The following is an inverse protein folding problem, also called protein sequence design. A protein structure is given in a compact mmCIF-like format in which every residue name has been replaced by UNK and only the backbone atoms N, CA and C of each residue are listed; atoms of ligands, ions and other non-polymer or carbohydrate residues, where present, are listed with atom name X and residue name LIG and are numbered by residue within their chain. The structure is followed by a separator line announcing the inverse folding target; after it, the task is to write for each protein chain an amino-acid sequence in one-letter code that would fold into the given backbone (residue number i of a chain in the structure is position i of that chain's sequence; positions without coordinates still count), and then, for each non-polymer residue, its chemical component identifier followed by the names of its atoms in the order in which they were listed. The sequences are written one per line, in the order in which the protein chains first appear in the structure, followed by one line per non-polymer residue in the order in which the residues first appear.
data_IF_596472218519
#
_entry.id   IF_596472218519
#
_cell.length_a   1.000
_cell.length_b   1.000
_cell.length_c   1.000
_cell.angle_alpha   90.00
_cell.angle_beta   90.00
_cell.angle_gamma   90.00
#
_symmetry.space_group_name_H-M   'P 1'
#
loop_
_entity.id
_entity.type
_entity.pdbx_description
1 polymer ?
#
# COMPACT_ATOMS: atom_id res chain seq x y z
N UNK A 1 -12.70 -20.85 -1.10
CA UNK A 1 -12.82 -21.51 -1.59
C UNK A 1 -12.79 -21.16 -3.23
N UNK A 2 -11.86 -21.78 -4.00
CA UNK A 2 -12.55 -21.75 -5.39
C UNK A 2 -12.55 -22.80 -6.70
N UNK A 3 -13.32 -23.00 -7.59
CA UNK A 3 -14.03 -23.94 -8.18
C UNK A 3 -12.41 -24.86 -9.40
N UNK A 4 -12.83 -25.06 -9.51
CA UNK A 4 -12.23 -26.29 -10.70
C UNK A 4 -11.29 -25.24 -11.34
N UNK A 5 -11.64 -24.27 -12.19
CA UNK A 5 -11.52 -23.40 -12.72
C UNK A 5 -10.81 -22.00 -12.63
N UNK A 6 -10.76 -21.92 -11.33
CA UNK A 6 -9.58 -21.00 -10.19
C UNK A 6 -10.71 -20.05 -9.66
N UNK A 7 -11.59 -20.06 -10.31
CA UNK A 7 -12.97 -18.44 -10.18
C UNK A 7 -13.23 -18.98 -8.86
N UNK A 8 -13.06 -17.61 -7.69
CA UNK A 8 -13.44 -17.69 -6.20
C UNK A 8 -15.00 -18.25 -5.90
N UNK A 9 -14.98 -18.93 -4.89
CA UNK A 9 -16.33 -18.89 -4.50
C UNK A 9 -16.91 -18.50 -3.12
N UNK A 10 -17.79 -19.16 -2.18
CA UNK A 10 -17.80 -18.57 -1.19
C UNK A 10 -17.28 -19.40 0.00
N UNK A 11 -16.57 -18.90 1.01
CA UNK A 11 -15.77 -19.78 1.70
C UNK A 11 -17.03 -20.83 2.64
N UNK A 12 -16.50 -21.66 2.83
CA UNK A 12 -17.25 -23.11 3.54
C UNK A 12 -16.52 -23.28 4.71
N UNK A 13 -17.22 -24.11 5.88
CA UNK A 13 -16.97 -24.28 7.02
C UNK A 13 -15.53 -24.85 7.19
N UNK A 14 -14.79 -24.85 8.28
CA UNK A 14 -13.67 -25.90 8.24
C UNK A 14 -13.66 -27.34 8.06
N UNK A 15 -15.00 -27.66 9.11
CA UNK A 15 -15.51 -29.10 8.65
C UNK A 15 -15.24 -29.64 7.23
N UNK A 16 -16.25 -28.60 6.91
CA UNK A 16 -16.52 -29.50 5.12
C UNK A 16 -15.26 -29.45 4.43
N UNK A 17 -14.26 -28.36 5.10
CA UNK A 17 -13.32 -28.16 3.89
C UNK A 17 -11.89 -29.62 4.25
N UNK A 18 -12.14 -30.01 5.42
CA UNK A 18 -11.35 -31.22 5.94
C UNK A 18 -12.24 -32.17 5.01
N UNK A 19 -13.21 -32.52 5.16
CA UNK A 19 -14.22 -33.84 4.52
C UNK A 19 -14.29 -33.94 3.24
N UNK A 20 -13.70 -32.64 2.33
CA UNK A 20 -13.49 -32.00 1.11
C UNK A 20 -11.90 -32.57 0.50
N UNK A 21 -10.90 -32.37 1.49
CA UNK A 21 -10.22 -32.89 1.12
C UNK A 21 -9.38 -34.13 1.83
N UNK A 22 -10.25 -34.88 2.86
CA UNK A 22 -9.42 -36.61 3.31
C UNK A 22 -10.65 -37.18 1.99
N UNK A 23 -12.18 -36.54 1.43
CA UNK A 23 -12.26 -37.63 0.51
C UNK A 23 -11.44 -37.14 -0.99
N UNK A 24 -10.62 -36.91 -0.83
CA UNK A 24 -9.74 -36.07 -2.62
C UNK A 24 -10.64 -35.34 -3.67
N UNK A 25 -11.68 -34.50 -3.27
CA UNK A 25 -12.44 -34.25 -3.82
C UNK A 25 -12.11 -32.70 -3.91
N UNK A 26 -10.83 -32.08 -3.08
CA UNK A 26 -10.28 -31.14 -3.15
C UNK A 26 -8.73 -31.39 -3.27
N UNK A 27 -8.29 -30.05 -3.66
CA UNK A 27 -6.55 -30.31 -2.89
C UNK A 27 -6.03 -28.95 -2.27
N UNK A 28 -5.31 -28.40 -1.51
CA UNK A 28 -4.74 -27.47 -1.01
C UNK A 28 -4.01 -26.34 -1.77
N UNK A 29 -4.90 -25.19 -2.02
CA UNK A 29 -3.94 -24.28 -3.23
C UNK A 29 -3.32 -23.45 -2.71
N UNK A 30 -3.72 -23.51 -1.30
CA UNK A 30 -2.29 -22.06 -1.12
C UNK A 30 -3.04 -21.73 0.61
N UNK A 31 -2.33 -22.35 1.53
CA UNK A 31 -2.17 -22.09 3.13
C UNK A 31 -2.52 -20.88 3.65
N UNK A 32 -2.45 -19.45 2.78
CA UNK A 32 -2.75 -18.32 3.35
C UNK A 32 -3.15 -17.32 2.05
N UNK A 33 -4.32 -16.70 2.55
CA UNK A 33 -5.33 -17.35 2.97
C UNK A 33 -5.52 -18.99 2.54
N UNK A 34 -5.63 -19.57 4.08
CA UNK A 34 -5.97 -21.47 3.77
C UNK A 34 -7.66 -21.14 2.67
N UNK A 35 -6.78 -21.97 1.12
CA UNK A 35 -7.81 -21.83 0.39
C UNK A 35 -7.62 -23.22 -0.59
N UNK A 36 -8.55 -23.91 -0.40
CA UNK A 36 -9.33 -25.44 -1.31
C UNK A 36 -9.30 -25.23 -2.50
N UNK A 37 -9.05 -25.64 -3.92
CA UNK A 37 -9.39 -25.59 -4.95
C UNK A 37 -10.45 -27.43 -5.01
N UNK A 38 -11.47 -27.06 -5.73
CA UNK A 38 -12.36 -28.43 -5.60
C UNK A 38 -11.93 -28.42 -7.03
N UNK A 39 -12.03 -30.28 -6.93
CA UNK A 39 -11.65 -30.89 -8.63
C UNK A 39 -12.86 -31.31 -9.18
N UNK A 40 -13.88 -31.12 -9.07
CA UNK A 40 -14.85 -30.92 -9.68
C UNK A 40 -15.85 -29.78 -10.01
N UNK A 41 -16.58 -30.08 -11.46
CA UNK A 41 -16.94 -28.75 -11.59
C UNK A 41 -18.71 -28.95 -10.64
N UNK A 42 -18.74 -27.75 -10.03
CA UNK A 42 -19.70 -27.14 -9.15
C UNK A 42 -20.56 -25.84 -9.36
N UNK A 43 -21.97 -25.93 -9.39
CA UNK A 43 -22.85 -24.83 -9.32
C UNK A 43 -21.93 -23.35 -9.25
N UNK A 44 -21.59 -22.60 -9.63
CA UNK A 44 -20.69 -21.18 -8.88
C UNK A 44 -21.84 -20.10 -8.96
N UNK A 45 -22.83 -20.41 -7.22
CA UNK A 45 -23.80 -19.66 -6.64
C UNK A 45 -23.08 -18.72 -5.73
N UNK A 46 -23.03 -17.58 -6.17
CA UNK A 46 -21.93 -16.51 -4.95
C UNK A 46 -22.74 -15.70 -4.59
N UNK A 47 -22.16 -14.99 -3.49
CA UNK A 47 -22.60 -13.46 -2.89
C UNK A 47 -22.10 -12.90 -3.51
N UNK A 48 -22.65 -11.09 -3.34
CA UNK A 48 -21.74 -10.23 -4.07
C UNK A 48 -20.99 -9.69 -2.51
N UNK A 49 -19.41 -9.91 -2.54
CA UNK A 49 -18.60 -9.65 -1.79
C UNK A 49 -17.89 -7.84 -1.96
N UNK A 50 -17.87 -7.47 -0.95
CA UNK A 50 -17.55 -5.93 -1.14
C UNK A 50 -16.03 -5.60 -0.42
N UNK A 51 -15.32 -5.39 -0.96
CA UNK A 51 -13.91 -4.56 -0.25
C UNK A 51 -13.89 -3.49 -0.20
N UNK A 52 -13.75 -3.13 1.67
CA UNK A 52 -13.15 -1.54 1.72
C UNK A 52 -12.07 -1.70 1.68
N UNK A 53 -11.40 -0.36 1.34
CA UNK A 53 -9.56 -0.33 1.52
C UNK A 53 -9.55 1.49 2.11
N UNK A 54 -8.81 1.24 3.16
CA UNK A 54 -8.49 2.62 3.57
C UNK A 54 -6.82 2.34 3.33
N UNK A 55 -6.27 3.62 2.81
CA UNK A 55 -4.98 3.28 2.25
C UNK A 55 -4.46 4.36 2.75
N UNK A 56 -3.50 3.87 3.79
CA UNK A 56 -1.83 4.92 4.47
C UNK A 56 -0.63 4.55 3.47
N UNK A 57 0.28 5.47 4.47
CA UNK A 57 1.61 5.69 3.46
C UNK A 57 2.40 4.52 4.19
N UNK A 58 2.32 4.13 5.79
CA UNK A 58 3.02 3.06 6.17
C UNK A 58 1.92 1.69 7.03
N UNK A 59 0.62 1.63 6.70
CA UNK A 59 0.02 0.44 6.65
C UNK A 59 -1.29 1.19 5.84
N UNK A 60 -2.24 0.04 4.84
CA UNK A 60 -3.38 0.08 4.36
C UNK A 60 -4.35 -1.15 5.09
N UNK A 61 -5.33 -0.96 5.70
CA UNK A 61 -6.18 -1.65 5.86
C UNK A 61 -7.08 -1.75 4.80
N UNK A 62 -7.84 -3.18 4.93
CA UNK A 62 -8.63 -3.85 4.17
C UNK A 62 -9.68 -4.96 4.63
N UNK A 63 -10.66 -4.57 4.23
CA UNK A 63 -12.14 -5.54 5.01
C UNK A 63 -12.82 -6.03 3.72
N UNK A 64 -13.55 -7.32 3.80
CA UNK A 64 -13.93 -7.60 3.17
C UNK A 64 -15.44 -8.56 3.69
N UNK A 65 -16.74 -7.90 3.07
CA UNK A 65 -17.79 -7.96 3.72
C UNK A 65 -18.91 -8.57 2.67
N UNK A 66 -19.87 -9.38 3.06
CA UNK A 66 -20.61 -9.95 2.27
C UNK A 66 -21.66 -10.91 2.99
N UNK A 67 -22.84 -10.67 3.22
CA UNK A 67 -24.43 -10.96 3.80
C UNK A 67 -23.96 -10.97 5.60
N UNK A 68 -23.74 -9.44 5.41
CA UNK A 68 -23.90 -8.80 6.52
C UNK A 68 -23.08 -9.09 7.97
N UNK A 69 -21.68 -9.90 7.52
CA UNK A 69 -20.52 -10.23 7.93
C UNK A 69 -19.49 -10.06 7.52
N UNK A 70 -18.18 -10.38 8.67
CA UNK A 70 -16.90 -9.97 7.98
C UNK A 70 -16.76 -11.35 7.39
N UNK A 71 -15.93 -10.84 5.99
CA UNK A 71 -15.63 -12.68 5.14
C UNK A 71 -14.10 -12.74 6.03
N UNK A 72 -13.17 -11.61 5.44
CA UNK A 72 -12.12 -11.68 5.96
C UNK A 72 -11.42 -9.82 6.23
N UNK A 73 -10.57 -9.79 6.65
CA UNK A 73 -9.95 -8.43 7.15
C UNK A 73 -8.39 -8.47 7.09
N UNK A 74 -7.98 -7.73 7.32
CA UNK A 74 -6.21 -7.33 7.33
C UNK A 74 -5.76 -6.15 7.18
N UNK A 75 -4.36 -6.08 7.77
CA UNK A 75 -3.61 -5.07 7.66
C UNK A 75 -2.21 -5.22 7.04
N UNK A 76 -2.26 -4.21 5.45
CA UNK A 76 -1.21 -4.44 4.67
C UNK A 76 0.07 -3.28 5.59
N UNK A 77 1.00 -3.82 5.56
CA UNK A 77 2.51 -3.39 6.54
C UNK A 77 3.32 -3.17 5.25
N UNK A 78 2.94 -1.96 4.73
CA UNK A 78 3.67 -1.49 3.83
C UNK A 78 5.70 -1.58 3.83
N UNK A 79 6.38 -1.53 2.52
CA UNK A 79 7.92 -1.49 2.66
C UNK A 79 8.50 0.33 3.24
N UNK A 80 9.02 0.05 4.24
CA UNK A 80 9.20 1.66 4.35
C UNK A 80 11.05 1.83 4.12
N UNK A 81 11.40 0.98 4.21
CA UNK A 81 12.96 0.75 3.54
C UNK A 81 13.71 1.01 2.22
N UNK A 82 12.50 1.22 1.28
CA UNK A 82 12.85 2.07 0.04
C UNK A 82 13.62 3.08 0.28
N UNK A 83 13.56 3.87 0.61
CA UNK A 83 13.96 5.16 0.90
C UNK A 83 15.45 5.13 0.68
N UNK A 84 15.61 4.33 1.75
CA UNK A 84 17.18 4.22 2.39
C UNK A 84 17.69 3.59 1.41
N UNK A 85 17.21 2.73 1.30
CA UNK A 85 18.09 1.57 -0.28
C UNK A 85 18.16 2.58 -1.48
N UNK A 86 17.29 3.96 -2.48
CA UNK A 86 17.55 5.05 -2.70
C UNK A 86 18.51 5.07 -2.37
N UNK A 87 18.37 5.99 -1.52
CA UNK A 87 20.11 6.62 -0.88
C UNK A 87 20.81 5.85 -0.56
N UNK A 88 21.37 4.89 -0.45
CA UNK A 88 22.67 4.46 -0.39
C UNK A 88 22.95 3.86 -1.54
N UNK A 89 22.04 3.61 -2.59
CA UNK A 89 21.88 3.62 -4.06
C UNK A 89 22.72 4.36 -4.69
N UNK A 90 22.53 5.58 -4.48
CA UNK A 90 22.86 7.11 -4.79
C UNK A 90 24.29 7.39 -4.03
N UNK A 91 24.52 7.45 -2.93
CA UNK A 91 25.83 7.44 -2.29
C UNK A 91 26.63 6.12 -2.65
N UNK A 92 26.19 5.78 -2.76
CA UNK A 92 27.33 4.07 -3.74
C UNK A 92 27.82 4.49 -5.12
N UNK A 93 26.79 5.31 -5.95
CA UNK A 93 27.48 6.16 -7.61
C UNK A 93 28.40 6.97 -7.26
N UNK A 94 28.03 7.84 -6.14
CA UNK A 94 28.73 9.42 -5.80
C UNK A 94 30.29 8.93 -5.46
N UNK A 95 30.25 7.76 -4.11
CA UNK A 95 31.42 7.28 -3.83
C UNK A 95 32.42 6.56 -4.84
N UNK A 96 32.05 5.62 -5.93
CA UNK A 96 32.71 5.30 -7.28
C UNK A 96 33.22 6.36 -7.77
N UNK A 97 32.37 7.54 -8.14
CA UNK A 97 32.64 8.82 -8.82
C UNK A 97 33.85 9.56 -8.24
N UNK A 98 34.02 9.80 -6.70
CA UNK A 98 35.28 10.32 -6.13
C UNK A 98 36.24 9.10 -6.23
N UNK A 99 36.51 7.98 -6.54
CA UNK A 99 37.42 7.21 -6.17
C UNK A 99 38.36 7.08 -7.63
N UNK A 100 37.19 7.31 -8.55
CA UNK A 100 37.97 6.98 -10.00
C UNK A 100 38.06 8.63 -10.09
N UNK A 101 39.25 8.80 -10.64
CA UNK A 101 39.68 10.57 -10.68
C UNK A 101 39.16 10.88 -11.90
N UNK A 102 38.05 12.03 -11.65
CA UNK A 102 36.92 12.40 -12.83
C UNK A 102 36.03 11.66 -13.34
N UNK A 103 35.45 10.80 -12.49
CA UNK A 103 33.85 10.54 -13.47
C UNK A 103 32.74 11.47 -13.81
N UNK A 104 32.45 11.93 -14.71
CA UNK A 104 31.45 12.98 -14.63
C UNK A 104 29.95 12.27 -14.62
N UNK A 105 28.70 13.15 -13.77
CA UNK A 105 27.56 12.63 -13.84
C UNK A 105 27.10 12.45 -14.97
N UNK A 106 26.67 11.04 -15.80
CA UNK A 106 25.97 11.19 -16.93
C UNK A 106 24.26 11.07 -16.73
N UNK A 107 23.77 12.39 -16.84
CA UNK A 107 22.52 12.44 -16.47
C UNK A 107 21.72 11.68 -17.71
N UNK A 108 22.03 12.00 -18.61
CA UNK A 108 21.17 11.63 -19.95
C UNK A 108 20.75 9.95 -20.05
N UNK A 109 22.19 9.15 -19.29
CA UNK A 109 21.79 7.82 -19.27
C UNK A 109 20.98 7.57 -17.87
N UNK A 110 19.70 8.28 -17.42
CA UNK A 110 18.76 8.15 -16.61
C UNK A 110 17.34 8.65 -17.23
N UNK A 111 17.43 7.81 -18.59
CA UNK A 111 16.10 7.68 -19.13
C UNK A 111 15.37 7.40 -18.41
N UNK A 112 15.02 5.93 -17.77
CA UNK A 112 14.35 5.59 -16.79
C UNK A 112 13.79 6.38 -15.80
N UNK A 113 14.33 7.58 -15.11
CA UNK A 113 13.94 8.09 -14.15
C UNK A 113 13.43 9.50 -14.75
N UNK A 114 13.69 9.89 -16.06
CA UNK A 114 12.96 11.44 -16.91
C UNK A 114 11.11 10.67 -17.56
N UNK A 115 11.00 9.48 -17.54
CA UNK A 115 9.98 8.58 -18.35
C UNK A 115 8.76 9.91 -17.95
N UNK A 116 8.26 9.98 -18.52
CA UNK A 116 6.58 10.80 -18.34
C UNK A 116 5.70 9.43 -17.74
N UNK A 117 4.65 9.68 -16.99
CA UNK A 117 3.85 8.60 -16.34
C UNK A 117 4.87 7.81 -15.31
N UNK A 118 6.02 8.34 -14.75
CA UNK A 118 6.44 6.85 -13.97
C UNK A 118 5.97 7.55 -12.83
N UNK A 119 5.77 6.73 -11.95
CA UNK A 119 5.77 6.83 -10.48
C UNK A 119 6.94 6.41 -9.39
N UNK A 120 7.30 7.47 -8.81
CA UNK A 120 8.06 7.09 -7.65
C UNK A 120 8.17 5.68 -6.97
N UNK A 121 9.80 4.93 -6.58
CA UNK A 121 9.79 3.47 -6.42
C UNK A 121 8.94 3.43 -5.27
N UNK A 122 8.61 4.05 -4.17
CA UNK A 122 8.32 4.03 -2.80
C UNK A 122 6.58 4.12 -2.91
N UNK A 123 5.92 5.49 -3.72
CA UNK A 123 4.78 5.12 -4.00
C UNK A 123 4.07 4.01 -4.95
N UNK A 124 4.62 3.35 -6.03
CA UNK A 124 4.57 2.41 -6.74
C UNK A 124 4.55 0.98 -5.98
N UNK A 125 5.74 1.03 -4.82
CA UNK A 125 5.93 -0.18 -4.15
C UNK A 125 4.74 -0.36 -3.18
N UNK A 126 4.15 0.65 -2.66
CA UNK A 126 2.62 0.67 -1.48
C UNK A 126 1.47 0.43 -2.46
N UNK A 127 1.54 0.79 -3.86
CA UNK A 127 0.60 0.66 -4.55
C UNK A 127 0.39 -0.60 -5.32
N UNK A 128 1.27 -1.24 -5.68
CA UNK A 128 1.56 -2.74 -5.97
C UNK A 128 1.41 -3.58 -5.03
N UNK A 129 1.45 -2.85 -4.19
CA UNK A 129 1.13 -4.13 -2.54
C UNK A 129 -0.13 -4.11 -2.43
N UNK A 130 -0.89 -3.29 -2.07
CA UNK A 130 -1.95 -2.98 -1.85
C UNK A 130 -3.03 -4.15 -3.02
N UNK A 131 -2.61 -3.82 -4.27
CA UNK A 131 -3.32 -4.98 -5.66
C UNK A 131 -2.68 -6.17 -5.65
N UNK A 132 -1.63 -6.68 -5.03
CA UNK A 132 -1.24 -7.80 -4.70
C UNK A 132 -2.05 -8.38 -3.64
N UNK A 133 -2.18 -8.18 -3.00
CA UNK A 133 -3.09 -8.40 -1.76
C UNK A 133 -4.60 -8.86 -2.51
N UNK A 134 -5.21 -7.89 -2.55
CA UNK A 134 -6.85 -7.27 -3.34
C UNK A 134 -6.77 -8.64 -4.14
N UNK A 135 -5.78 -9.44 -5.40
CA UNK A 135 -5.63 -9.66 -6.40
C UNK A 135 -5.51 -11.21 -5.86
N UNK A 136 -5.22 -11.54 -4.20
CA UNK A 136 -4.73 -12.62 -3.81
C UNK A 136 -6.17 -13.36 -2.59
N UNK A 137 -6.80 -12.35 -2.89
CA UNK A 137 -8.27 -12.64 -1.78
C UNK A 137 -9.15 -13.09 -2.32
N UNK A 138 -9.40 -14.86 -1.57
CA UNK A 138 -9.91 -16.05 -2.40
C UNK A 138 -11.56 -16.08 -2.45
N UNK A 139 -11.90 -14.68 -2.68
CA UNK A 139 -13.65 -14.53 -2.49
C UNK A 139 -14.03 -13.47 -3.95
N UNK A 140 -15.59 -13.87 -3.87
CA UNK A 140 -16.24 -13.42 -5.32
C UNK A 140 -16.02 -11.68 -5.23
N UNK A 141 -15.59 -11.56 -5.21
CA UNK A 141 -15.59 -10.15 -4.88
C UNK A 141 -16.48 -8.99 -6.34
N UNK A 142 -17.21 -8.61 -5.62
CA UNK A 142 -18.17 -7.65 -6.27
C UNK A 142 -17.71 -5.92 -6.59
N UNK A 143 -17.69 -5.75 -5.57
CA UNK A 143 -17.42 -4.01 -5.79
C UNK A 143 -16.17 -4.42 -4.67
N UNK A 144 -15.51 -3.11 -5.44
CA UNK A 144 -14.39 -2.13 -4.25
C UNK A 144 -14.19 -0.41 -3.48
N UNK A 145 -14.56 -0.54 -2.54
CA UNK A 145 -14.80 0.68 -2.28
C UNK A 145 -13.07 1.04 -1.91
N UNK A 146 -12.49 2.37 -2.10
CA UNK A 146 -11.59 3.22 -1.43
C UNK A 146 -11.67 4.62 -1.05
N UNK A 147 -11.17 4.85 0.62
CA UNK A 147 -11.16 5.52 1.08
C UNK A 147 -10.37 6.84 -0.05
N UNK A 148 -10.52 7.71 -0.34
CA UNK A 148 -10.17 8.47 -1.00
C UNK A 148 -9.74 10.29 0.02
N UNK A 149 -8.24 10.58 0.29
CA UNK A 149 -7.72 11.53 0.76
C UNK A 149 -8.29 12.85 0.11
N UNK A 150 -8.28 12.78 -1.29
CA UNK A 150 -8.83 14.02 -1.91
C UNK A 150 -10.11 14.54 -1.84
N UNK A 151 -10.81 14.20 -1.31
CA UNK A 151 -12.41 14.74 -1.33
C UNK A 151 -12.54 15.39 0.12
N UNK A 152 -11.83 14.47 1.32
CA UNK A 152 -11.87 15.19 2.38
C UNK A 152 -11.43 16.58 2.79
N UNK A 153 -10.53 16.45 1.82
CA UNK A 153 -9.99 18.11 1.34
C UNK A 153 -11.20 19.44 0.70
N UNK A 154 -11.27 18.75 -0.36
CA UNK A 154 -12.68 19.50 -0.80
C UNK A 154 -13.71 19.96 0.20
N UNK A 155 -14.43 19.12 1.52
CA UNK A 155 -15.30 19.32 2.33
C UNK A 155 -14.57 19.90 3.31
N UNK A 156 -13.80 20.05 3.68
CA UNK A 156 -12.56 20.85 4.57
C UNK A 156 -12.32 22.46 3.96
N UNK A 157 -13.07 22.88 2.74
CA UNK A 157 -13.23 23.97 2.46
C UNK A 157 -14.15 24.42 2.07
N UNK A 158 -15.42 23.45 1.59
CA UNK A 158 -16.89 23.87 2.32
C UNK A 158 -17.50 22.89 2.41
N UNK A 159 -17.67 22.94 3.67
CA UNK A 159 -18.49 21.84 4.67
C UNK A 159 -20.03 21.96 3.77
N UNK A 160 -20.83 22.53 3.51
CA UNK A 160 -21.90 21.92 2.37
C UNK A 160 -22.02 21.30 1.50
N UNK A 161 -20.49 20.94 0.94
CA UNK A 161 -20.63 19.81 -0.39
C UNK A 161 -21.60 18.86 0.08
N UNK A 162 -21.92 18.49 -1.05
CA UNK A 162 -22.82 17.12 -0.49
C UNK A 162 -22.95 16.23 -1.99
N UNK A 163 -23.06 14.67 -1.79
CA UNK A 163 -22.03 13.65 -2.53
C UNK A 163 -22.41 13.90 -3.81
N UNK A 164 -23.60 14.12 -4.52
CA UNK A 164 -23.95 14.55 -5.92
C UNK A 164 -22.66 15.47 -6.49
N UNK A 165 -22.81 16.51 -5.89
CA UNK A 165 -22.42 18.00 -6.54
C UNK A 165 -20.57 17.36 -6.49
N UNK A 166 -20.07 16.66 -6.02
CA UNK A 166 -18.46 15.99 -6.06
C UNK A 166 -18.32 15.20 -6.96
N UNK A 167 -18.98 14.06 -7.48
CA UNK A 167 -19.14 13.53 -8.86
C UNK A 167 -18.61 13.81 -9.77
N UNK A 168 -19.40 15.22 -10.02
CA UNK A 168 -19.76 15.45 -11.56
C UNK A 168 -17.90 16.84 -11.46
N UNK A 169 -16.99 17.03 -10.34
CA UNK A 169 -16.15 17.47 -10.66
C UNK A 169 -14.90 17.12 -11.68
N UNK A 170 -15.36 17.21 -12.84
CA UNK A 170 -14.34 16.86 -14.10
C UNK A 170 -13.25 17.85 -14.65
N UNK A 171 -13.17 19.14 -13.31
CA UNK A 171 -12.46 19.69 -13.50
C UNK A 171 -10.82 19.70 -13.10
N UNK A 172 -9.51 19.59 -14.25
CA UNK A 172 -8.33 19.36 -14.08
C UNK A 172 -8.22 20.08 -12.66
N UNK A 173 -8.59 21.49 -12.45
CA UNK A 173 -8.13 22.78 -11.54
C UNK A 173 -8.41 22.30 -10.07
N UNK A 174 -9.31 21.41 -9.53
CA UNK A 174 -9.75 20.43 -8.57
C UNK A 174 -8.73 19.66 -8.14
N UNK A 175 -7.95 18.84 -8.76
CA UNK A 175 -6.97 18.25 -8.42
C UNK A 175 -5.56 18.60 -8.64
N UNK A 176 -5.45 19.95 -9.29
CA UNK A 176 -4.37 20.62 -8.85
C UNK A 176 -4.29 21.71 -7.47
N UNK A 177 -5.56 22.08 -7.05
CA UNK A 177 -5.84 22.80 -5.98
C UNK A 177 -5.56 21.72 -4.67
N UNK A 178 -6.05 20.58 -4.58
CA UNK A 178 -5.83 19.07 -3.50
C UNK A 178 -4.47 19.01 -3.78
N UNK A 179 -3.66 18.96 -4.85
CA UNK A 179 -2.45 19.05 -5.28
C UNK A 179 -1.16 19.89 -4.44
N UNK A 180 -1.75 21.49 -4.58
CA UNK A 180 -1.15 22.45 -3.76
C UNK A 180 -1.57 22.38 -1.93
N UNK A 181 -2.46 22.13 -1.53
CA UNK A 181 -2.43 21.77 -0.39
C UNK A 181 -2.21 19.99 0.20
N UNK A 182 -2.07 19.41 -0.17
CA UNK A 182 -1.40 18.41 -0.04
C UNK A 182 0.28 18.61 0.14
N UNK A 183 0.45 19.34 -0.79
CA UNK A 183 2.28 20.10 -1.09
C UNK A 183 2.50 20.58 0.31
N UNK A 184 1.54 21.79 0.95
CA UNK A 184 1.74 22.36 1.50
C UNK A 184 1.32 21.96 3.11
N UNK A 185 1.17 20.73 2.99
CA UNK A 185 1.01 20.26 4.76
C UNK A 185 -0.15 20.55 5.10
N UNK A 186 -1.40 20.61 4.50
CA UNK A 186 -2.85 21.16 4.70
C UNK A 186 -2.60 22.39 5.71
N UNK A 187 -1.68 23.43 5.78
CA UNK A 187 -1.24 24.56 6.65
C UNK A 187 -1.37 25.70 5.29
N UNK A 188 -2.17 27.00 6.30
CA UNK A 188 -1.53 28.19 5.47
C UNK A 188 -0.41 28.20 5.40
N UNK A 189 0.44 28.84 4.06
CA UNK A 189 1.69 29.19 3.85
C UNK A 189 2.07 30.43 4.52
N UNK A 190 1.18 31.07 4.87
CA UNK A 190 1.24 32.45 5.41
C UNK A 190 1.43 32.46 6.82
N UNK A 191 0.19 32.15 7.49
CA UNK A 191 0.35 32.17 9.02
C UNK A 191 0.03 31.00 9.61
N UNK A 192 0.68 30.12 9.20
CA UNK A 192 0.65 28.66 9.62
C UNK A 192 -0.24 27.48 10.15
N UNK A 193 -1.42 28.15 10.21
CA UNK A 193 -2.66 27.65 10.67
C UNK A 193 -2.66 26.41 10.28
N UNK A 194 -3.79 25.52 10.75
CA UNK A 194 -4.54 24.12 10.18
C UNK A 194 -5.61 24.11 10.44
N UNK A 195 -5.88 22.92 10.01
CA UNK A 195 -7.77 22.67 10.38
C UNK A 195 -8.59 23.85 10.27
N UNK A 196 -8.75 24.43 9.14
CA UNK A 196 -9.51 25.88 8.55
C UNK A 196 -9.63 25.64 7.23
N UNK A 197 -10.94 26.20 6.81
CA UNK A 197 -10.91 26.29 5.51
C UNK A 197 -9.19 26.79 4.71
N UNK A 198 -9.28 25.73 3.57
CA UNK A 198 -8.15 26.58 2.95
C UNK A 198 -8.43 26.58 1.27
N UNK A 199 -7.63 27.17 0.92
CA UNK A 199 -7.76 27.65 -0.48
C UNK A 199 -6.79 27.62 -0.82
N UNK A 200 -6.78 26.95 -2.50
CA UNK A 200 -5.30 27.62 -3.21
C UNK A 200 -5.42 28.76 -4.35
N UNK A 201 -4.90 29.61 -3.43
CA UNK A 201 -4.85 31.08 -4.60
C UNK A 201 -3.56 30.89 -5.82
N UNK A 202 -4.05 31.72 -6.80
CA UNK A 202 -3.20 31.88 -7.86
C UNK A 202 -2.35 32.87 -7.58
N UNK A 203 -0.78 32.76 -7.46
CA UNK A 203 0.34 33.34 -6.59
C UNK A 203 0.68 34.96 -8.28
N UNK A 204 0.22 33.97 -9.58
CA UNK A 204 0.21 35.20 -10.97
C UNK A 204 -1.33 34.63 -10.90
N UNK A 205 -2.50 36.24 -10.97
CA UNK A 205 -3.73 35.62 -11.22
C UNK A 205 -4.14 35.52 -12.30
N UNK A 206 -5.19 34.37 -12.77
CA UNK A 206 -5.45 34.17 -13.71
C UNK A 206 -5.65 35.54 -14.83
N UNK A 207 -6.19 36.38 -14.27
CA UNK A 207 -6.54 37.77 -15.25
C UNK A 207 -5.17 38.28 -15.44
N UNK A 208 -4.10 37.93 -15.05
CA UNK A 208 -2.42 38.53 -15.62
C UNK A 208 -2.00 36.81 -16.37
N UNK A 209 -2.29 36.42 -16.73
CA UNK A 209 -2.05 34.91 -18.02
C UNK A 209 -1.87 34.03 -16.73
N UNK A 210 -1.77 34.23 -15.50
CA UNK A 210 -1.31 32.73 -14.96
C UNK A 210 -1.79 31.57 -14.85
N UNK A 211 -0.71 30.77 -15.07
CA UNK A 211 -1.16 29.34 -15.78
C UNK A 211 -1.69 28.46 -14.18
N UNK A 212 -2.89 27.40 -14.76
CA UNK A 212 -2.96 26.46 -13.69
C UNK A 212 -2.19 25.43 -13.29
N UNK A 213 -1.30 26.04 -12.70
CA UNK A 213 -0.36 24.62 -12.72
C UNK A 213 -0.10 24.55 -10.78
N UNK A 214 0.67 23.68 -10.40
CA UNK A 214 1.22 23.53 -8.58
C UNK A 214 1.66 24.39 -8.51
N UNK A 215 2.77 24.93 -9.22
CA UNK A 215 4.12 25.92 -9.26
C UNK A 215 3.28 27.36 -8.87
N UNK A 216 2.04 27.80 -9.50
CA UNK A 216 1.56 28.79 -9.39
C UNK A 216 0.23 29.07 -8.68
N UNK A 217 0.09 27.62 -7.64
CA UNK A 217 -0.61 27.92 -6.54
C UNK A 217 0.10 27.66 -5.09
N UNK A 218 -0.67 28.36 -4.02
CA UNK A 218 0.04 28.76 -2.74
C UNK A 218 -1.98 28.26 -1.75
N UNK A 219 -1.22 27.65 -0.77
CA UNK A 219 -2.32 27.40 0.33
C UNK A 219 -2.58 28.57 0.81
N UNK A 220 -3.49 29.10 1.35
CA UNK A 220 -4.09 30.24 2.21
C UNK A 220 -5.34 29.89 3.14
N UNK A 221 -5.19 30.61 3.74
CA UNK A 221 -6.52 30.71 4.91
C UNK A 221 -7.29 31.80 4.39
N UNK A 222 -9.31 31.26 4.55
CA UNK A 222 -9.37 32.69 4.00
C UNK A 222 -9.25 33.91 4.15
N UNK A 223 -8.85 34.28 5.76
CA UNK A 223 -8.70 35.62 5.76
C UNK A 223 -7.00 35.95 5.53
N UNK A 224 -5.83 35.36 5.26
CA UNK A 224 -4.71 35.47 4.33
C UNK A 224 -4.97 35.49 3.13
N UNK A 225 -5.78 35.13 2.41
CA UNK A 225 -6.83 34.76 0.83
C UNK A 225 -7.05 36.06 0.51
N UNK A 226 -8.04 37.00 1.21
CA UNK A 226 -8.59 38.25 1.14
C UNK A 226 -7.43 39.12 1.35
N UNK A 227 -6.70 39.32 2.29
CA UNK A 227 -5.59 39.99 2.33
C UNK A 227 -4.26 40.38 1.16
N UNK A 228 -4.76 38.91 0.71
CA UNK A 228 -3.52 38.88 -0.59
C UNK A 228 -4.53 39.97 -1.76
N UNK A 229 -5.91 40.13 -1.87
CA UNK A 229 -6.54 40.31 -2.88
C UNK A 229 -6.56 41.95 -2.49
N UNK A 230 -6.83 42.38 -0.92
CA UNK A 230 -6.76 43.55 -0.63
C UNK A 230 -5.22 44.20 -0.90
N UNK A 231 -4.14 43.54 -1.22
CA UNK A 231 -2.49 43.95 -1.40
C UNK A 231 -2.14 44.27 -0.30
N UNK A 232 -2.95 43.82 1.08
CA UNK A 232 -2.00 43.85 2.55
C UNK A 232 -1.22 42.94 2.75
N UNK A 233 -1.12 41.71 1.64
CA UNK A 233 0.21 40.75 1.53
C UNK A 233 0.54 40.56 0.08
N UNK A 234 1.63 40.90 0.31
CA UNK A 234 2.71 40.20 -1.25
C UNK A 234 3.25 38.47 -1.28
N UNK A 235 2.80 37.78 -2.14
CA UNK A 235 3.07 36.98 -1.68
C UNK A 235 4.30 36.45 -3.05
N UNK A 236 5.75 36.59 -2.30
CA UNK A 236 7.03 37.09 -3.28
C UNK A 236 7.66 35.42 -3.88
N UNK A 237 7.16 33.96 -3.93
CA UNK A 237 7.35 32.88 -4.35
C UNK A 237 6.02 31.98 -4.39
N UNK A 238 6.09 31.30 -4.92
CA UNK A 238 5.55 29.97 -4.68
C UNK A 238 6.69 28.76 -4.32
N UNK A 239 6.01 27.79 -3.31
CA UNK A 239 6.66 26.46 -2.90
C UNK A 239 7.31 25.49 -3.31
N UNK A 240 8.12 26.55 -4.60
CA UNK A 240 8.52 25.58 -5.94
C UNK A 240 9.34 24.53 -5.73
N UNK A 241 9.25 23.40 -5.88
CA UNK A 241 10.19 22.06 -6.29
C UNK A 241 9.22 20.35 -5.68
N UNK A 242 10.25 20.52 -4.77
CA UNK A 242 10.23 18.75 -3.96
C UNK A 242 9.19 17.97 -3.58
N UNK A 243 7.90 19.00 -3.03
CA UNK A 243 6.76 19.04 -2.67
C UNK A 243 5.62 18.84 -3.17
N UNK A 244 5.86 19.72 -4.64
CA UNK A 244 4.88 19.38 -5.53
C UNK A 244 5.04 18.46 -6.56
N UNK A 245 6.04 18.03 -6.72
CA UNK A 245 6.49 16.42 -7.23
C UNK A 245 5.37 15.34 -6.76
N UNK A 246 5.80 15.37 -4.91
CA UNK A 246 5.33 14.54 -4.40
C UNK A 246 3.64 14.69 -4.40
N UNK A 247 3.07 15.14 -4.67
CA UNK A 247 1.67 15.70 -4.35
C UNK A 247 0.99 14.96 -5.78
N UNK A 248 1.83 15.45 -6.82
CA UNK A 248 1.84 14.94 -8.22
C UNK A 248 1.76 13.71 -8.51
N UNK A 249 2.51 13.15 -7.62
CA UNK A 249 2.75 11.42 -7.84
C UNK A 249 2.54 10.91 -6.91
N UNK A 250 1.69 11.27 -5.83
CA UNK A 250 0.60 10.73 -5.00
C UNK A 250 -0.52 10.49 -5.48
N UNK A 251 -1.44 11.76 -6.62
CA UNK A 251 -2.33 11.48 -7.32
C UNK A 251 -2.00 10.75 -8.30
N UNK A 252 -1.05 10.85 -9.38
CA UNK A 252 -0.35 9.63 -10.25
C UNK A 252 -0.99 8.09 -9.68
N UNK A 253 -0.39 7.77 -8.32
CA UNK A 253 -0.17 6.45 -7.64
C UNK A 253 -1.67 6.28 -7.34
N UNK A 254 -2.46 6.92 -7.03
CA UNK A 254 -3.89 6.83 -6.90
C UNK A 254 -4.53 6.01 -8.10
N UNK A 255 -4.26 7.02 -9.05
CA UNK A 255 -4.66 6.97 -10.53
C UNK A 255 -4.82 5.49 -11.32
N UNK A 256 -3.59 4.90 -11.02
CA UNK A 256 -2.98 3.40 -11.27
C UNK A 256 -3.58 2.74 -10.47
N UNK A 257 -3.73 2.97 -9.11
CA UNK A 257 -4.01 2.14 -7.90
C UNK A 257 -6.20 1.75 -8.34
N UNK A 258 -6.58 2.77 -8.95
CA UNK A 258 -8.13 2.88 -9.03
C UNK A 258 -8.37 2.09 -10.58
N UNK A 259 -7.24 2.23 -11.39
CA UNK A 259 -6.80 1.59 -12.98
C UNK A 259 -6.58 -0.04 -12.34
N UNK A 260 -5.81 -0.12 -11.76
CA UNK A 260 -5.44 -1.88 -11.87
C UNK A 260 -6.85 -2.55 -10.58
N UNK A 261 -7.57 -1.69 -9.48
CA UNK A 261 -7.92 -2.45 -8.99
C UNK A 261 -9.67 -2.81 -10.06
N UNK A 262 -10.22 -1.45 -10.49
CA UNK A 262 -11.05 -1.66 -11.05
C UNK A 262 -11.07 -2.44 -12.54
N UNK A 263 -10.11 -3.65 -12.79
CA UNK A 263 -9.73 -4.36 -13.76
C UNK A 263 -10.09 -5.78 -12.89
N UNK A 264 -10.42 -5.75 -11.72
CA UNK A 264 -10.65 -6.79 -10.61
C UNK A 264 -12.18 -6.33 -10.06
N UNK A 265 -12.94 -5.44 -9.84
CA UNK A 265 -14.27 -5.49 -9.61
C UNK A 265 -14.47 -3.84 -9.87
N UNK A 266 -15.62 -3.56 -10.22
CA UNK A 266 -16.54 -2.00 -9.94
C UNK A 266 -15.57 -1.03 -8.85
N UNK A 267 -14.95 0.04 -8.88
CA UNK A 267 -14.33 0.69 -7.72
C UNK A 267 -15.23 2.02 -7.48
N UNK A 268 -15.83 1.79 -6.07
CA UNK A 268 -16.52 3.42 -5.87
C UNK A 268 -15.24 4.11 -4.62
N UNK A 269 -15.50 5.57 -4.23
CA UNK A 269 -15.04 6.17 -3.47
C UNK A 269 -15.68 6.60 -2.78
N UNK A 270 -15.48 6.87 -1.39
CA UNK A 270 -15.49 7.51 -0.24
C UNK A 270 -15.08 7.71 0.71
N UNK A 271 -15.82 9.38 1.08
CA UNK A 271 -14.92 10.33 1.76
C UNK A 271 -14.50 9.92 3.46
N UNK A 272 -13.12 10.43 3.40
CA UNK A 272 -12.82 9.77 5.05
C UNK A 272 -13.47 10.49 6.35
N UNK A 273 -13.84 11.37 5.73
CA UNK A 273 -14.76 11.57 7.32
C UNK A 273 -15.92 11.10 7.33
N UNK A 274 -16.49 10.58 5.74
CA UNK A 274 -18.02 9.81 6.41
C UNK A 274 -17.24 8.27 6.79
N UNK A 275 -16.27 7.72 6.66
CA UNK A 275 -15.91 6.58 7.24
C UNK A 275 -15.59 6.98 8.67
N UNK A 276 -15.28 7.79 8.94
CA UNK A 276 -14.86 8.26 10.48
C UNK A 276 -16.36 8.96 11.10
N UNK A 277 -17.26 9.67 10.77
CA UNK A 277 -18.51 9.74 11.15
C UNK A 277 -18.88 8.27 11.57
N UNK A 278 -19.45 7.75 10.36
CA UNK A 278 -19.89 6.50 10.42
C UNK A 278 -19.28 5.30 11.77
N UNK A 279 -17.84 5.52 11.71
CA UNK A 279 -17.35 4.92 12.90
C UNK A 279 -17.63 5.00 14.14
N UNK A 280 -17.44 6.80 14.57
CA UNK A 280 -18.16 7.16 15.73
C UNK A 280 -19.27 6.67 15.82
N UNK A 281 -20.62 7.06 14.79
CA UNK A 281 -22.22 6.62 15.26
C UNK A 281 -21.59 4.84 15.80
N UNK A 282 -21.16 4.04 15.26
CA UNK A 282 -21.14 2.79 15.62
C UNK A 282 -19.89 2.40 17.01
N UNK A 283 -19.60 3.31 17.69
CA UNK A 283 -18.48 3.59 18.54
C UNK A 283 -17.58 2.86 18.78
N UNK A 284 -16.99 2.11 17.51
CA UNK A 284 -15.81 1.78 16.91
C UNK A 284 -14.46 2.36 17.24
N UNK A 285 -13.26 1.54 17.35
CA UNK A 285 -12.30 2.46 17.60
C UNK A 285 -11.57 2.16 16.28
N UNK A 286 -10.43 3.20 16.73
CA UNK A 286 -9.74 3.44 15.63
C UNK A 286 -8.55 2.80 14.95
N UNK A 287 -8.96 1.65 13.91
CA UNK A 287 -7.77 1.40 13.40
C UNK A 287 -8.04 0.84 12.04
N UNK A 288 -7.04 0.77 11.13
CA UNK A 288 -7.50 0.88 9.69
C UNK A 288 -8.00 -0.58 8.79
N UNK A 289 -8.22 -1.64 9.77
CA UNK A 289 -9.42 -2.61 9.09
C UNK A 289 -10.49 -2.09 9.81
N UNK A 290 -10.67 -1.28 10.52
CA UNK A 290 -11.74 -0.99 10.61
C UNK A 290 -12.69 0.74 10.20
N UNK A 291 -11.70 0.78 9.61
CA UNK A 291 -11.56 2.34 8.63
C UNK A 291 -12.26 1.97 7.75
N UNK A 292 -11.45 0.64 6.94
CA UNK A 292 -11.83 0.02 5.85
C UNK A 292 -13.16 -0.54 6.05
N UNK A 293 -13.94 -1.36 7.39
CA UNK A 293 -15.02 -1.81 7.30
C UNK A 293 -15.83 -0.60 7.30
N UNK A 294 -15.66 -0.08 7.93
CA UNK A 294 -16.63 1.37 7.49
C UNK A 294 -17.06 1.96 6.39
N UNK A 295 -15.73 1.97 5.58
CA UNK A 295 -15.59 2.11 3.71
C UNK A 295 -16.49 1.34 3.25
N UNK A 296 -15.96 -0.24 3.20
CA UNK A 296 -17.26 -1.23 2.69
C UNK A 296 -18.55 -0.91 3.29
N UNK A 297 -19.23 -0.35 4.37
CA UNK A 297 -20.18 -0.78 4.98
C UNK A 297 -21.15 0.87 4.58
N UNK A 298 -20.08 1.80 4.35
CA UNK A 298 -21.36 3.18 4.54
C UNK A 298 -22.19 3.20 3.14
N UNK A 299 -22.28 2.65 1.94
CA UNK A 299 -22.92 2.77 0.94
C UNK A 299 -24.38 1.86 1.41
N UNK A 300 -24.16 0.67 1.83
CA UNK A 300 -25.21 0.46 2.45
C UNK A 300 -25.87 0.36 3.43
N UNK A 301 -25.43 1.57 4.31
CA UNK A 301 -25.24 1.71 5.61
C UNK A 301 -25.36 0.02 6.47
N UNK A 302 -24.98 -0.53 6.54
CA UNK A 302 -24.93 -1.87 7.09
C UNK A 302 -24.27 -2.18 8.58
N UNK A 303 -24.96 -2.04 9.38
CA UNK A 303 -24.17 -2.41 10.89
C UNK A 303 -23.84 -4.17 10.60
N UNK A 304 -22.78 -3.53 10.69
CA UNK A 304 -21.93 -5.07 10.64
C UNK A 304 -21.18 -5.40 11.70
N UNK A 305 -21.59 -6.19 12.71
CA UNK A 305 -20.34 -6.31 13.46
C UNK A 305 -19.01 -6.69 13.61
N UNK A 306 -18.30 -6.12 14.22
CA UNK A 306 -16.65 -5.76 14.01
C UNK A 306 -16.51 -7.23 14.90
N UNK A 307 -15.73 -8.44 13.79
CA UNK A 307 -14.84 -9.63 14.52
C UNK A 307 -13.38 -9.51 13.97
N UNK A 308 -12.23 -10.09 14.06
CA UNK A 308 -11.45 -10.24 13.60
C UNK A 308 -11.11 -12.10 13.70
N UNK A 309 -12.30 -12.35 13.60
CA UNK A 309 -12.05 -13.89 13.36
C UNK A 309 -10.86 -14.76 12.18
N UNK A 310 -10.82 -14.06 11.19
CA UNK A 310 -10.33 -14.08 10.24
C UNK A 310 -9.61 -12.69 9.43
N UNK A 311 -8.52 -12.58 10.41
CA UNK A 311 -7.65 -11.49 10.42
C UNK A 311 -6.56 -11.76 9.98
N UNK A 312 -5.38 -10.72 9.09
CA UNK A 312 -4.36 -11.27 8.52
C UNK A 312 -3.51 -9.79 8.81
N UNK A 313 -2.09 -9.95 9.23
CA UNK A 313 -1.06 -9.14 9.07
C UNK A 313 -0.30 -9.21 7.86
N UNK A 314 -0.29 -8.83 6.46
CA UNK A 314 0.42 -8.69 5.47
C UNK A 314 1.60 -7.57 5.69
N UNK A 315 2.65 -8.78 5.17
CA UNK A 315 3.83 -7.98 4.89
C UNK A 315 5.00 -8.70 3.70
N UNK A 316 5.61 -7.67 3.19
CA UNK A 316 6.70 -8.32 2.05
C UNK A 316 7.91 -8.47 2.05
N UNK A 317 8.59 -8.93 1.18
CA UNK A 317 10.15 -9.49 1.01
C UNK A 317 10.29 -8.71 -0.31
N UNK A 318 11.39 -8.33 -0.73
CA UNK A 318 11.86 -8.10 -1.90
C UNK A 318 12.44 -9.83 -2.31
N UNK A 319 12.18 -9.97 -3.51
CA UNK A 319 12.65 -11.61 -3.95
C UNK A 319 14.40 -11.20 -4.64
N UNK A 320 14.24 -10.35 -5.25
CA UNK A 320 15.77 -9.61 -5.72
C UNK A 320 16.76 -8.73 -5.14
N UNK A 321 17.68 -8.88 -4.84
CA UNK A 321 18.49 -7.83 -4.04
C UNK A 321 19.65 -8.20 -4.92
N UNK A 322 19.92 -6.85 -6.30
CA UNK A 322 20.88 -6.89 -6.73
C UNK A 322 22.13 -7.09 -6.16
N UNK A 323 22.60 -7.48 -5.37
CA UNK A 323 23.49 -7.41 -4.07
C UNK A 323 24.96 -8.59 -4.54
N UNK A 324 25.30 -8.73 -5.83
CA UNK A 324 26.40 -9.17 -5.89
C UNK A 324 27.69 -8.52 -5.02
N UNK A 325 27.96 -7.38 -4.86
CA UNK A 325 28.72 -6.98 -4.01
C UNK A 325 28.10 -5.91 -2.71
N UNK A 326 27.70 -6.52 -1.44
CA UNK A 326 27.42 -6.00 -0.18
C UNK A 326 28.43 -5.05 0.29
N UNK A 327 29.96 -5.70 0.43
CA UNK A 327 31.36 -4.58 0.93
C UNK A 327 31.67 -3.31 0.18
N UNK A 328 31.71 -2.36 1.28
CA UNK A 328 32.49 -1.63 0.82
C UNK A 328 33.79 -1.79 0.34
N UNK A 329 34.54 -1.04 -0.13
CA UNK A 329 36.03 -1.79 -0.62
C UNK A 329 36.40 -1.79 0.17
N UNK A 330 37.28 -3.60 0.53
CA UNK A 330 38.07 -3.32 2.11
C UNK A 330 39.59 -3.14 1.29
N UNK A 331 40.02 -2.31 2.52
CA UNK A 331 41.93 -1.56 1.98
C UNK A 331 42.19 -2.86 1.51
N UNK A 332 42.98 -2.55 0.23
CA UNK A 332 43.96 -3.44 -0.17
C UNK A 332 43.66 -5.34 -1.07
N UNK A 333 42.16 -5.26 -0.64
CA UNK A 333 41.03 -6.59 -1.20
C UNK A 333 40.40 -5.73 -2.42
N UNK A 334 39.76 -4.53 -2.72
CA UNK A 334 38.64 -4.14 -3.01
C UNK A 334 37.20 -4.39 -2.74
N UNK A 335 36.98 -4.56 -3.90
CA UNK A 335 35.18 -5.59 -3.72
C UNK A 335 35.02 -6.99 -3.68
N UNK A 336 34.78 -7.04 -1.96
CA UNK A 336 34.82 -8.70 -1.77
C UNK A 336 33.53 -9.21 -2.28
N UNK A 337 33.19 -10.29 -2.86
CA UNK A 337 31.81 -10.89 -3.03
C UNK A 337 31.73 -11.34 -1.59
N UNK A 338 30.11 -10.45 -1.28
CA UNK A 338 29.12 -11.30 -0.33
C UNK A 338 28.87 -12.58 -0.60
N UNK A 339 29.96 -13.67 0.05
CA UNK A 339 29.60 -14.50 -0.02
C UNK A 339 27.93 -15.45 1.14
N UNK A 340 27.12 -15.23 0.57
CA UNK A 340 25.76 -16.00 1.51
C UNK A 340 25.67 -17.35 0.40
N UNK A 341 25.37 -17.87 0.86
CA UNK A 341 24.88 -19.54 0.70
C UNK A 341 23.33 -19.39 0.29
N UNK A 342 23.17 -19.04 -1.26
CA UNK A 342 21.80 -18.94 -2.04
C UNK A 342 20.68 -20.00 -1.62
N UNK A 343 21.36 -21.31 -1.33
CA UNK A 343 20.71 -22.53 -0.58
C UNK A 343 21.50 -23.58 0.65
N UNK A 344 20.44 -24.16 1.26
CA UNK A 344 21.42 -25.11 2.14
C UNK A 344 19.85 -25.99 2.55
N UNK A 345 20.29 -26.90 2.04
CA UNK A 345 19.61 -28.79 1.86
C UNK A 345 17.80 -28.59 1.33
N UNK A 346 18.05 -27.91 0.03
CA UNK A 346 17.18 -27.68 -0.68
C UNK A 346 16.24 -26.22 -0.28
N UNK A 347 16.52 -25.68 1.18
CA UNK A 347 15.95 -24.34 1.11
C UNK A 347 16.25 -23.13 0.16
N UNK A 348 15.68 -22.27 -0.06
CA UNK A 348 15.71 -20.72 -0.62
C UNK A 348 15.75 -19.61 0.66
N UNK A 349 16.55 -18.76 0.11
CA UNK A 349 16.15 -17.69 0.90
C UNK A 349 14.41 -17.11 0.71
N UNK A 350 13.61 -16.96 1.69
CA UNK A 350 11.80 -16.50 1.41
C UNK A 350 11.10 -17.56 1.31
N UNK A 351 11.88 -18.70 1.46
CA UNK A 351 10.97 -19.86 2.17
C UNK A 351 10.35 -19.70 2.99
N UNK A 352 9.07 -20.41 3.42
CA UNK A 352 8.44 -20.46 4.61
C UNK A 352 8.53 -22.05 4.88
N UNK A 353 8.87 -22.09 6.50
CA UNK A 353 9.49 -23.53 7.06
C UNK A 353 8.10 -23.52 8.08
N UNK A 354 8.18 -24.93 8.43
CA UNK A 354 7.92 -25.26 9.50
C UNK A 354 9.26 -25.95 10.92
N UNK A 355 9.55 -25.01 11.52
CA UNK A 355 11.25 -25.44 12.43
C UNK A 355 10.55 -26.20 13.52
N UNK A 356 10.99 -27.40 14.34
CA UNK A 356 11.01 -28.09 14.95
C UNK A 356 9.46 -28.16 15.48
N UNK A 357 8.82 -28.59 14.30
CA UNK A 357 7.27 -29.19 14.26
C UNK A 357 6.49 -27.80 14.97
N UNK A 358 6.94 -26.62 15.46
CA UNK A 358 5.93 -25.69 16.24
C UNK A 358 5.81 -24.90 15.39
N UNK A 359 7.02 -23.76 15.15
CA UNK A 359 7.40 -22.11 14.76
C UNK A 359 6.89 -22.50 13.25
N UNK A 360 6.45 -21.75 12.66
CA UNK A 360 5.98 -21.17 10.93
C UNK A 360 7.34 -19.86 10.97
N UNK A 361 8.08 -20.01 10.14
CA UNK A 361 9.18 -19.14 10.26
C UNK A 361 9.36 -18.98 8.89
N UNK A 362 9.51 -17.55 8.26
CA UNK A 362 10.32 -17.51 6.70
C UNK A 362 11.79 -17.26 7.01
N UNK A 363 12.45 -18.14 6.54
CA UNK A 363 14.08 -18.05 5.94
C UNK A 363 14.75 -16.34 5.34
N UNK A 364 15.23 -15.68 6.22
CA UNK A 364 15.43 -14.41 5.75
C UNK A 364 16.96 -14.46 5.39
N UNK A 365 18.20 -15.58 5.71
CA UNK A 365 19.44 -16.11 5.39
C UNK A 365 19.97 -17.13 5.43
N UNK A 366 21.02 -17.71 4.92
CA UNK A 366 21.32 -18.41 5.23
C UNK A 366 23.07 -18.30 5.26
N UNK A 367 23.60 -19.17 6.85
CA UNK A 367 24.73 -18.20 7.18
C UNK A 367 25.56 -19.62 6.32
N UNK A 368 26.61 -19.05 6.65
CA UNK A 368 27.93 -19.69 5.66
C UNK A 368 28.32 -21.54 6.70
N UNK A 369 27.85 -21.54 7.34
CA UNK A 369 27.67 -23.08 8.35
C UNK A 369 26.03 -23.77 7.31
N UNK A 370 26.04 -23.42 7.03
CA UNK A 370 24.91 -23.96 6.49
C UNK A 370 22.97 -23.75 7.02
N UNK A 371 23.52 -22.93 8.24
CA UNK A 371 22.33 -22.69 9.06
C UNK A 371 21.15 -21.44 8.45
N UNK A 372 19.90 -21.98 8.67
CA UNK A 372 18.77 -21.33 7.99
C UNK A 372 18.19 -20.09 9.22
N UNK A 373 18.62 -18.98 8.75
CA UNK A 373 18.50 -17.87 9.64
C UNK A 373 17.19 -17.31 9.87
N UNK A 374 16.31 -16.99 10.75
CA UNK A 374 14.86 -16.59 10.65
C UNK A 374 15.22 -14.95 11.49
N UNK A 375 13.64 -14.31 11.52
CA UNK A 375 13.30 -13.54 11.67
C UNK A 375 13.58 -13.92 13.92
N UNK A 376 14.66 -12.95 14.70
CA UNK A 376 15.06 -12.60 16.11
C UNK A 376 13.62 -12.85 16.80
N UNK A 377 12.60 -13.39 17.46
CA UNK A 377 11.32 -13.39 18.84
C UNK A 377 11.73 -13.76 19.65
N UNK A 378 11.32 -13.57 20.69
CA UNK A 378 11.91 -13.90 22.12
C UNK A 378 11.43 -15.35 22.23
N UNK A 379 11.70 -16.13 22.76
CA UNK A 379 11.26 -17.15 22.88
C UNK A 379 11.16 -18.46 21.79
N UNK A 380 11.79 -18.06 20.44
CA UNK A 380 11.63 -18.52 19.13
C UNK A 380 13.08 -18.44 18.78
N UNK A 381 13.10 -19.64 17.70
CA UNK A 381 14.09 -19.98 17.11
C UNK A 381 15.22 -19.25 16.23
N UNK A 382 16.02 -18.63 16.03
CA UNK A 382 16.95 -17.47 15.66
C UNK A 382 17.39 -17.70 14.02
N UNK A 383 18.00 -19.16 14.54
CA UNK A 383 18.29 -19.96 13.36
C UNK A 383 18.36 -22.25 13.66
N UNK A 384 17.71 -22.56 12.30
CA UNK A 384 18.20 -23.85 12.61
C UNK A 384 18.94 -24.20 11.58
N UNK A 385 19.23 -25.54 11.94
CA UNK A 385 19.52 -27.03 10.51
C UNK A 385 18.24 -26.91 9.49
N UNK A 386 19.29 -27.31 8.43
CA UNK A 386 17.70 -27.74 7.35
C UNK A 386 17.02 -29.03 7.74
N UNK A 387 17.88 -29.98 8.62
CA UNK A 387 16.92 -31.49 8.82
C UNK A 387 15.82 -30.91 10.09
N UNK A 388 15.79 -30.21 10.62
CA UNK A 388 15.05 -29.65 11.36
C UNK A 388 13.54 -29.06 11.00
N UNK A 389 13.72 -28.76 10.13
CA UNK A 389 12.86 -27.59 8.90
C UNK A 389 11.99 -28.71 8.22
N UNK A 390 10.92 -28.32 7.74
CA UNK A 390 9.53 -29.11 7.00
C UNK A 390 8.93 -27.63 5.93
N UNK A 391 9.84 -27.97 4.67
CA UNK A 391 9.29 -26.35 3.98
C UNK A 391 7.63 -26.72 3.32
N UNK A 392 6.92 -25.42 3.76
CA UNK A 392 5.78 -24.93 3.97
C UNK A 392 5.39 -24.60 2.12
N UNK A 393 6.18 -23.40 1.92
CA UNK A 393 6.09 -22.67 0.39
C UNK A 393 7.33 -21.89 0.05
N UNK A 394 8.15 -22.47 -1.11
CA UNK A 394 8.73 -21.75 -1.76
C UNK A 394 8.76 -20.51 -1.78
N UNK A 395 9.68 -19.81 -2.18
CA UNK A 395 10.51 -18.19 -2.62
C UNK A 395 9.16 -17.06 -2.16
N UNK A 396 8.87 -16.89 -1.13
CA UNK A 396 7.65 -15.98 -0.48
C UNK A 396 7.44 -14.97 -0.59
N UNK A 397 7.05 -14.14 -1.36
CA UNK A 397 7.54 -12.45 -1.43
C UNK A 397 6.30 -11.77 -0.40
N UNK A 398 5.33 -12.11 -0.46
CA UNK A 398 4.19 -11.99 0.29
C UNK A 398 3.79 -12.98 1.33
N UNK A 399 3.68 -12.24 2.56
CA UNK A 399 3.07 -13.08 3.72
C UNK A 399 2.15 -12.62 4.77
N UNK A 400 1.32 -13.57 4.94
CA UNK A 400 0.47 -13.61 5.42
C UNK A 400 0.28 -14.25 6.69
N UNK A 401 0.04 -13.09 8.19
CA UNK A 401 0.41 -13.39 8.96
C UNK A 401 -1.13 -13.43 9.99
N UNK A 402 -1.62 -14.96 10.20
CA UNK A 402 -2.98 -14.94 10.85
C UNK A 402 -2.93 -14.80 12.00
N UNK A 403 -3.18 -13.72 13.01
CA UNK A 403 -3.20 -13.14 13.99
C UNK A 403 -4.40 -14.03 15.15
N UNK A 404 -3.97 -15.09 16.20
CA UNK A 404 -4.98 -15.97 16.32
C UNK A 404 -5.08 -15.05 17.50
N UNK A 405 -6.15 -14.03 17.68
CA UNK A 405 -6.04 -12.98 18.84
C UNK A 405 -6.89 -13.95 20.12
#
# INVERSE_FOLDING_TARGET
MINKNGNPLMPCKPAKARHLLDAGKAKVESLFPFTIRLMWDCEENTQPVIVGIDKGSHKTGFCCIGGNKIMLSGQIKHRTDIKNKMESRKANRRARRNRKWYRPPRFENRGSSKRSGRLPPSIKANVEEVIRVIKKIPLPVSEIIVEDVQIDIARLNNPELTGKMYQESSRLDENLRIAALMRDDYKCQNCNKKNIRLEAHHIIPRSMGGKDTIKNLITLCESCHEKVHDGEIEIKAGVSGFKDRIAQRTMQGKAYMYSELGRIAPVKKVFGYQTSEYRKSLNLPKDHDIDALCAAALIDKAVIPHDRKNFYEITFRAKQTRRIYHDLPRKNQGRVKYQLNETSGGFGKGDIVKVKNKWIKQINSIYSNGQLAFKRIKGEPASCTPKKCRLLKKNCSMIWWKIIL
#
